data_IF_350825346074
#
_entry.id   IF_350825346074
#
_cell.length_a   1.000
_cell.length_b   1.000
_cell.length_c   1.000
_cell.angle_alpha   90.00
_cell.angle_beta   90.00
_cell.angle_gamma   90.00
#
_symmetry.space_group_name_H-M   'P 1'
#
loop_
_entity.id
_entity.type
_entity.pdbx_description
1 polymer ?
#
# COMPACT_ATOMS: atom_id res chain seq x y z
N UNK A 1 -7.84 -16.80 8.64
CA UNK A 1 -8.62 -16.47 7.73
C UNK A 1 -8.03 -16.98 6.25
N UNK A 2 -8.45 -17.55 5.05
CA UNK A 2 -7.16 -17.26 4.15
C UNK A 2 -7.48 -16.35 3.27
N UNK A 3 -6.50 -15.28 2.79
CA UNK A 3 -6.10 -14.23 1.65
C UNK A 3 -6.74 -14.47 0.75
N UNK A 4 -7.89 -13.61 0.10
CA UNK A 4 -8.66 -13.59 -0.93
C UNK A 4 -7.84 -13.90 -1.98
N UNK A 5 -6.75 -13.63 -1.87
CA UNK A 5 -5.31 -13.81 -3.59
C UNK A 5 -4.49 -13.74 -2.91
N UNK A 6 -3.30 -14.03 -3.72
CA UNK A 6 -2.22 -13.70 -3.47
C UNK A 6 -1.54 -12.90 -4.56
N UNK A 7 -2.20 -12.45 -5.27
CA UNK A 7 -1.93 -11.53 -6.65
C UNK A 7 -1.69 -9.80 -5.91
N UNK A 8 -0.19 -9.64 -6.10
CA UNK A 8 0.47 -7.92 -5.86
C UNK A 8 -0.96 -7.12 -5.94
N UNK A 9 -1.43 -6.11 -4.71
CA UNK A 9 -2.03 -4.89 -4.45
C UNK A 9 -1.23 -3.67 -4.86
N UNK A 10 -1.03 -2.91 -5.14
CA UNK A 10 -0.32 -1.97 -5.28
C UNK A 10 -0.94 -0.77 -5.24
N UNK A 11 -1.26 -0.17 -3.47
CA UNK A 11 -1.83 1.65 -3.34
C UNK A 11 -1.03 3.03 -3.73
N UNK A 12 -1.48 3.40 -5.48
CA UNK A 12 -0.81 4.77 -5.39
C UNK A 12 -0.90 6.04 -4.33
N UNK A 13 -0.44 6.81 -4.01
CA UNK A 13 -0.73 8.27 -3.25
C UNK A 13 -0.76 7.51 -1.50
N UNK A 14 0.25 6.09 -1.31
CA UNK A 14 -0.12 6.04 -0.15
C UNK A 14 0.43 6.68 1.17
N UNK A 15 1.19 7.28 1.19
CA UNK A 15 1.48 8.62 2.13
C UNK A 15 0.22 9.70 2.01
N UNK A 16 -0.55 9.80 1.22
CA UNK A 16 -1.74 10.90 1.76
C UNK A 16 -2.72 10.42 2.85
N UNK A 17 -3.30 10.43 3.82
CA UNK A 17 -5.06 10.22 4.69
C UNK A 17 -5.82 9.27 3.66
N UNK A 18 -5.89 9.36 2.04
CA UNK A 18 -7.09 8.25 2.16
C UNK A 18 -6.24 7.03 1.50
N UNK A 19 -5.05 7.21 0.62
CA UNK A 19 -4.60 5.99 1.11
C UNK A 19 -3.28 4.91 1.92
N UNK A 20 -3.60 6.08 3.08
CA UNK A 20 -2.74 5.00 4.53
C UNK A 20 -3.87 4.49 5.09
N UNK A 21 -5.08 5.24 4.80
CA UNK A 21 -6.36 4.41 5.42
C UNK A 21 -7.13 3.09 4.68
N UNK A 22 -6.88 3.07 3.35
CA UNK A 22 -6.82 2.09 1.96
C UNK A 22 -5.95 0.94 2.71
N UNK A 23 -4.80 1.18 2.78
CA UNK A 23 -3.66 0.37 2.65
C UNK A 23 -4.05 -0.41 4.38
N UNK A 24 -4.19 -0.01 5.48
CA UNK A 24 -5.02 -0.35 6.47
C UNK A 24 -6.12 -1.31 6.31
N UNK A 25 -6.84 -0.62 5.71
CA UNK A 25 -8.29 -1.75 5.28
C UNK A 25 -7.98 -2.61 4.27
N UNK A 26 -7.16 -2.68 3.48
CA UNK A 26 -6.79 -3.75 2.72
C UNK A 26 -6.34 -4.88 3.03
N UNK A 27 -5.46 -4.64 4.11
CA UNK A 27 -4.71 -5.83 5.32
C UNK A 27 -6.18 -6.09 6.12
N UNK A 28 -6.74 -5.36 6.63
CA UNK A 28 -7.84 -5.95 7.60
C UNK A 28 -8.95 -6.58 6.94
N UNK A 29 -9.13 -6.37 5.82
CA UNK A 29 -10.14 -7.33 5.17
C UNK A 29 -9.71 -8.51 4.35
N UNK A 30 -8.32 -8.82 4.71
CA UNK A 30 -7.52 -9.80 4.19
C UNK A 30 -7.49 -10.16 2.92
N UNK A 31 -7.50 -8.92 2.07
CA UNK A 31 -7.50 -9.47 0.45
C UNK A 31 -6.69 -9.87 -0.10
N UNK A 32 -5.01 -9.41 -0.14
CA UNK A 32 -4.13 -10.30 -0.13
C UNK A 32 -2.65 -10.00 0.89
N UNK A 33 -2.29 -10.98 0.98
CA UNK A 33 -0.88 -10.45 1.68
C UNK A 33 0.46 -9.75 1.33
N UNK A 34 -0.02 -9.52 -0.08
CA UNK A 34 1.29 -9.37 -1.21
C UNK A 34 0.83 -7.67 -1.11
N UNK A 35 1.26 -6.73 -1.02
CA UNK A 35 1.15 -5.44 -0.70
C UNK A 35 1.86 -4.11 -0.60
N UNK A 36 1.79 -3.85 -1.50
CA UNK A 36 2.31 -2.64 -2.02
C UNK A 36 2.12 -1.08 -2.39
N UNK A 37 3.24 -0.50 -1.11
CA UNK A 37 2.69 1.12 -1.37
C UNK A 37 3.34 2.24 -1.79
N UNK A 38 3.02 2.92 -2.67
CA UNK A 38 3.61 3.67 -3.44
C UNK A 38 3.61 5.07 -3.13
N UNK A 39 4.28 6.24 -2.85
CA UNK A 39 4.23 7.74 -3.11
C UNK A 39 5.30 8.05 -3.25
N UNK A 40 5.44 9.36 -4.09
CA UNK A 40 6.63 10.21 -4.45
C UNK A 40 7.00 11.09 -3.10
N UNK A 41 6.23 11.34 -1.80
CA UNK A 41 6.63 11.57 -0.90
C UNK A 41 7.03 10.52 -0.01
N UNK A 42 8.31 10.26 -0.17
CA UNK A 42 9.26 9.26 0.51
C UNK A 42 9.38 9.05 2.16
N UNK A 43 9.38 10.40 2.80
CA UNK A 43 9.31 10.28 4.43
C UNK A 43 7.94 10.16 4.98
N UNK A 44 6.35 10.38 4.44
CA UNK A 44 5.27 10.47 4.47
C UNK A 44 5.09 8.92 4.42
N UNK A 45 5.45 8.17 3.04
CA UNK A 45 5.44 6.96 2.82
C UNK A 45 5.98 5.73 3.68
N UNK A 46 7.28 6.63 4.59
CA UNK A 46 8.35 5.37 5.22
C UNK A 46 7.27 5.46 6.48
N UNK A 47 6.83 6.74 7.37
CA UNK A 47 5.69 6.89 8.13
C UNK A 47 4.66 6.11 8.39
N UNK A 48 4.26 5.84 7.30
CA UNK A 48 2.80 5.06 6.80
C UNK A 48 3.28 3.68 6.52
N UNK A 49 4.41 3.36 6.58
CA UNK A 49 4.94 1.73 6.85
C UNK A 49 4.91 1.04 8.30
N UNK A 50 5.48 2.39 8.61
CA UNK A 50 5.63 2.14 9.91
C UNK A 50 5.29 1.70 10.63
N UNK A 51 4.16 2.59 10.55
CA UNK A 51 2.97 2.82 11.15
C UNK A 51 2.29 1.07 10.80
N UNK A 52 1.76 0.98 9.48
CA UNK A 52 1.71 -0.96 9.53
C UNK A 52 2.86 -1.99 9.76
N UNK A 53 3.59 -1.73 10.01
CA UNK A 53 4.69 -2.72 10.48
C UNK A 53 4.12 -2.84 12.35
N UNK A 54 3.86 -1.68 13.16
CA UNK A 54 3.95 -1.42 14.15
C UNK A 54 2.57 -2.39 14.37
N UNK A 55 1.02 -2.28 13.71
CA UNK A 55 -0.03 -2.63 13.54
C UNK A 55 0.44 -4.87 14.17
N UNK A 56 1.30 -4.99 13.24
CA UNK A 56 1.60 -6.50 13.95
C UNK A 56 1.05 -7.57 12.82
N UNK A 57 0.59 -7.28 11.47
CA UNK A 57 -0.27 -7.94 10.69
C UNK A 57 0.12 -8.86 10.56
N UNK A 58 -0.35 -10.37 10.88
CA UNK A 58 0.62 -11.33 11.00
C UNK A 58 0.18 -11.98 9.36
N UNK A 59 1.13 -12.55 9.02
CA UNK A 59 1.41 -12.88 7.37
C UNK A 59 1.33 -12.30 6.16
N UNK A 60 1.56 -10.83 6.58
CA UNK A 60 1.60 -9.98 5.50
C UNK A 60 3.28 -9.93 5.19
N UNK A 61 2.94 -9.73 3.59
CA UNK A 61 4.41 -9.23 3.00
C UNK A 61 4.23 -7.56 2.55
N UNK A 62 4.32 -6.98 3.20
CA UNK A 62 4.59 -4.74 2.99
C UNK A 62 5.47 -4.61 2.45
N UNK A 63 5.44 -3.99 1.13
CA UNK A 63 6.59 -3.51 0.70
C UNK A 63 6.21 -1.95 0.44
N UNK A 64 7.71 -1.23 0.52
CA UNK A 64 7.28 0.53 0.11
C UNK A 64 8.39 0.97 -0.86
N UNK A 65 7.79 1.30 -1.79
CA UNK A 65 8.99 2.16 -2.92
C UNK A 65 8.47 3.61 -3.41
N UNK A 66 9.61 4.56 -3.51
CA UNK A 66 9.36 5.94 -4.13
C UNK A 66 9.67 5.52 -5.69
N UNK A 67 9.92 4.35 -6.03
CA UNK A 67 10.07 4.17 -7.81
C UNK A 67 8.97 3.66 -8.19
N UNK A 68 8.27 4.22 -8.87
CA UNK A 68 6.69 3.44 -9.72
C UNK A 68 6.71 2.17 -10.32
N UNK A 69 8.29 2.16 -11.21
CA UNK A 69 8.40 0.43 -11.82
C UNK A 69 8.69 -0.67 -10.86
N UNK A 70 9.09 -0.33 -9.29
CA UNK A 70 9.28 -1.32 -8.92
C UNK A 70 7.56 -1.70 -8.49
N UNK A 71 7.31 -0.26 -7.77
CA UNK A 71 5.82 -0.19 -7.26
C UNK A 71 4.52 -1.36 -8.34
N UNK A 72 4.60 -1.33 -9.53
CA UNK A 72 3.72 -1.73 -11.18
C UNK A 72 4.45 -2.61 -11.21
N UNK A 73 5.29 -3.38 -10.82
CA UNK A 73 6.04 -4.57 -11.44
C UNK A 73 5.52 -5.41 -11.02
N UNK A 74 4.61 -6.46 -11.87
CA UNK A 74 3.74 -7.56 -10.91
C UNK A 74 2.74 -7.54 -10.54
N UNK A 75 2.04 -5.64 -10.33
CA UNK A 75 0.71 -5.79 -9.51
C UNK A 75 -0.27 -6.12 -10.82
N UNK A 76 -1.39 -7.12 -9.47
CA UNK A 76 -2.51 -7.25 -10.63
C UNK A 76 -3.38 -6.36 -10.21
N UNK A 77 -3.18 -5.67 -9.21
CA UNK A 77 -4.46 -4.70 -9.12
C UNK A 77 -4.01 -3.71 -8.61
N UNK A 78 -4.86 -2.24 -8.92
CA UNK A 78 -3.61 -1.01 -8.14
C UNK A 78 -5.38 -0.15 -8.16
N UNK A 79 -4.77 0.46 -6.94
CA UNK A 79 -5.90 1.49 -6.59
C UNK A 79 -4.94 3.05 -6.20
N UNK A 80 -5.70 3.88 -7.08
CA UNK A 80 -4.55 5.58 -6.88
C UNK A 80 -5.48 6.10 -6.24
N UNK A 81 -4.99 6.94 -5.28
CA UNK A 81 -5.59 8.56 -4.86
C UNK A 81 -4.63 9.21 -5.12
N UNK A 82 -3.54 9.39 -5.56
CA UNK A 82 -2.23 10.13 -5.97
C UNK A 82 -2.30 11.19 -6.95
N UNK A 83 -3.66 11.79 -7.14
CA UNK A 83 -3.82 13.04 -7.66
C UNK A 83 -3.23 13.85 -6.99
N UNK A 84 -2.97 15.16 -8.13
CA UNK A 84 -2.74 16.73 -7.14
C UNK A 84 -3.69 17.13 -6.96
N UNK A 85 -3.81 17.84 -5.62
CA UNK A 85 -4.44 18.49 -5.46
C UNK A 85 -5.00 19.78 -6.02
N UNK A 86 -6.73 19.98 -6.15
CA UNK A 86 -7.03 21.24 -7.04
C UNK A 86 -6.19 22.68 -6.63
N UNK A 87 -5.61 23.66 -7.46
CA UNK A 87 -5.91 24.70 -6.85
C UNK A 87 -6.98 25.90 -6.48
#
# INVERSE_FOLDING_TARGET
MEFLTNDKLTIVGAAGMIGSNMAQTAIMMHLTPNLCLYDPYAPGLEGVAEELFHCGFEGMNITFTSDIKEALTGAKYVVSSGGAARK
#
